data_IF_448407485291
#
_entry.id   IF_448407485291
#
_cell.length_a   1.000
_cell.length_b   1.000
_cell.length_c   1.000
_cell.angle_alpha   90.00
_cell.angle_beta   90.00
_cell.angle_gamma   90.00
#
_symmetry.space_group_name_H-M   'P 1'
#
loop_
_entity.id
_entity.type
_entity.pdbx_description
1 polymer ?
#
# COMPACT_ATOMS: atom_id res chain seq x y z
N UNK A 1 -6.43 2.74 -6.28
CA UNK A 1 -5.50 3.42 -5.39
C UNK A 1 -4.63 1.62 -4.77
N UNK A 2 -3.66 0.89 -4.61
CA UNK A 2 -3.62 0.33 -3.28
C UNK A 2 -2.31 0.55 -2.94
N UNK A 3 -2.23 0.38 -1.10
CA UNK A 3 -1.21 0.64 -0.42
C UNK A 3 -0.79 -0.42 0.62
N UNK A 4 0.35 -1.14 0.85
CA UNK A 4 0.79 -2.37 1.06
C UNK A 4 1.95 -2.34 1.78
N UNK A 5 1.82 -2.91 3.39
CA UNK A 5 3.38 -3.07 3.78
C UNK A 5 3.83 -4.81 3.18
N UNK A 6 5.01 -4.51 2.26
CA UNK A 6 5.98 -6.02 2.05
C UNK A 6 7.29 -6.09 3.24
N UNK A 7 6.56 -7.09 4.12
CA UNK A 7 7.15 -7.50 5.40
C UNK A 7 8.70 -8.06 4.72
N UNK A 8 8.51 -8.51 3.92
CA UNK A 8 10.09 -9.41 3.43
C UNK A 8 10.90 -7.95 2.92
N UNK A 9 10.30 -7.61 2.70
CA UNK A 9 11.27 -6.33 1.47
C UNK A 9 11.44 -5.16 2.39
N UNK A 10 10.84 -4.94 3.71
CA UNK A 10 10.60 -3.90 5.00
C UNK A 10 10.24 -2.39 3.91
N UNK A 11 9.43 -2.25 2.76
CA UNK A 11 8.73 -1.55 1.93
C UNK A 11 7.52 -1.56 2.07
N UNK A 12 7.22 0.10 2.47
CA UNK A 12 5.75 0.71 2.36
C UNK A 12 5.21 0.30 0.92
N UNK A 13 5.02 0.18 0.17
CA UNK A 13 4.52 0.15 -1.16
C UNK A 13 3.10 1.20 -1.64
N UNK A 14 3.11 2.01 -2.48
CA UNK A 14 1.85 2.86 -2.95
C UNK A 14 1.94 2.73 -4.67
N UNK A 15 0.60 1.99 -5.07
CA UNK A 15 0.41 2.19 -5.97
C UNK A 15 -1.02 2.79 -6.45
N UNK A 16 -0.42 3.16 -7.78
CA UNK A 16 -1.83 4.46 -8.55
C UNK A 16 -1.87 4.47 -9.83
N UNK A 17 -3.07 4.19 -10.86
CA UNK A 17 -3.43 4.51 -11.73
C UNK A 17 -3.54 6.37 -12.21
N UNK A 18 -2.70 6.59 -13.34
CA UNK A 18 -3.04 8.44 -13.86
C UNK A 18 -3.24 8.42 -15.13
N UNK A 19 -4.62 8.99 -15.83
CA UNK A 19 -4.44 8.75 -17.26
C UNK A 19 -3.39 10.04 -17.85
N UNK A 20 -2.83 8.96 -18.32
CA UNK A 20 -1.79 9.89 -19.78
C UNK A 20 -1.97 9.87 -21.07
N UNK A 21 -1.87 11.05 -21.63
CA UNK A 21 -1.84 11.52 -22.93
C UNK A 21 -1.00 10.65 -23.56
N UNK A 22 -1.45 10.23 -24.70
CA UNK A 22 -0.96 9.55 -25.74
C UNK A 22 -1.08 9.52 -27.23
N UNK A 23 -0.37 9.61 -28.26
CA UNK A 23 -0.09 10.36 -29.52
C UNK A 23 0.26 9.03 -30.36
N UNK A 24 -0.89 8.13 -30.79
CA UNK A 24 -0.46 6.69 -31.76
C UNK A 24 -0.85 7.77 -33.29
N UNK A 25 0.12 7.63 -34.29
CA UNK A 25 -0.20 7.83 -35.84
C UNK A 25 -1.28 8.65 -35.99
N UNK A 26 -0.72 10.45 -35.21
CA UNK A 26 -1.27 11.46 -35.61
C UNK A 26 -2.71 11.23 -34.55
N UNK A 27 -3.49 10.59 -34.23
CA UNK A 27 -4.31 10.65 -33.12
C UNK A 27 -4.42 10.72 -31.49
N UNK A 28 -5.18 11.16 -30.66
CA UNK A 28 -4.61 11.63 -29.37
C UNK A 28 -5.58 10.36 -28.75
N UNK A 29 -5.29 9.91 -27.41
CA UNK A 29 -5.69 9.03 -26.76
C UNK A 29 -5.37 8.87 -25.51
N UNK A 30 -5.93 8.31 -24.27
CA UNK A 30 -5.61 8.69 -22.74
C UNK A 30 -5.96 7.22 -22.32
N UNK A 31 -4.66 6.40 -21.96
CA UNK A 31 -4.59 5.79 -20.91
C UNK A 31 -4.25 6.13 -19.86
N UNK A 32 -4.63 4.92 -18.87
CA UNK A 32 -4.36 4.82 -17.69
C UNK A 32 -3.10 3.78 -17.21
N UNK A 33 -2.16 5.11 -16.64
CA UNK A 33 -0.72 4.43 -16.60
C UNK A 33 -0.53 4.29 -14.96
N UNK A 34 -0.29 2.92 -14.75
CA UNK A 34 0.18 2.28 -13.13
C UNK A 34 1.53 3.47 -12.73
N UNK A 35 1.42 3.84 -11.73
CA UNK A 35 2.51 4.50 -11.06
C UNK A 35 2.61 3.75 -9.67
N UNK A 36 4.13 4.29 -9.20
CA UNK A 36 4.43 3.47 -7.86
C UNK A 36 5.01 4.33 -6.91
N UNK A 37 5.13 4.63 -5.14
CA UNK A 37 5.99 4.84 -4.78
C UNK A 37 6.63 4.03 -3.54
N UNK A 38 7.53 3.44 -4.02
CA UNK A 38 7.93 2.42 -2.34
C UNK A 38 9.37 2.87 -1.44
N UNK A 39 8.96 3.34 -0.39
CA UNK A 39 9.64 3.78 0.94
C UNK A 39 10.07 2.38 1.42
N UNK A 40 11.26 2.67 2.07
CA UNK A 40 11.87 1.60 2.63
C UNK A 40 11.65 2.11 4.39
N UNK A 41 11.79 1.19 4.99
CA UNK A 41 11.10 0.96 6.31
C UNK A 41 11.83 0.32 7.62
N UNK A 42 12.70 0.90 8.42
CA UNK A 42 13.31 0.07 9.13
C UNK A 42 13.06 -0.59 10.50
N UNK A 43 13.78 -0.96 10.94
CA UNK A 43 13.41 -2.21 12.14
C UNK A 43 12.40 -1.28 13.34
N UNK A 44 12.46 -0.08 13.39
CA UNK A 44 11.85 1.00 14.13
C UNK A 44 10.54 1.74 13.66
N UNK A 45 10.16 1.24 12.66
CA UNK A 45 8.83 1.94 12.11
C UNK A 45 9.35 3.25 11.19
N UNK A 46 10.65 3.88 11.47
CA UNK A 46 11.49 5.31 10.43
C UNK A 46 11.18 4.97 9.16
N UNK A 47 10.51 5.92 8.19
CA UNK A 47 10.98 5.68 6.99
C UNK A 47 12.79 6.55 6.35
N UNK A 48 12.75 5.60 5.12
CA UNK A 48 14.70 5.90 5.45
C UNK A 48 14.25 7.33 4.72
N UNK A 49 15.33 8.12 5.39
CA UNK A 49 15.67 9.68 5.12
C UNK A 49 15.66 10.20 3.77
N UNK A 50 16.41 9.28 2.79
CA UNK A 50 16.70 9.86 1.54
C UNK A 50 15.07 9.36 0.78
N UNK A 51 14.38 8.52 1.19
CA UNK A 51 13.04 7.94 0.19
C UNK A 51 11.94 9.48 1.14
N UNK A 52 12.11 9.67 2.26
CA UNK A 52 11.38 10.65 2.72
C UNK A 52 11.90 12.04 1.92
N UNK A 53 12.79 12.93 1.84
CA UNK A 53 13.43 14.20 1.10
C UNK A 53 12.85 13.52 0.09
N UNK A 54 13.37 12.46 -0.95
CA UNK A 54 12.80 12.17 -2.52
C UNK A 54 11.78 12.54 -2.70
N UNK A 55 10.06 12.05 -1.57
CA UNK A 55 8.91 11.96 -2.10
C UNK A 55 8.20 13.08 -1.26
N UNK A 56 9.06 14.32 -0.51
CA UNK A 56 8.65 14.81 0.28
C UNK A 56 6.90 15.76 -0.34
N UNK A 57 7.33 15.99 -1.62
CA UNK A 57 6.54 16.92 -2.19
C UNK A 57 5.24 16.21 -2.88
N UNK A 58 5.41 14.83 -2.96
CA UNK A 58 4.71 14.35 -3.65
C UNK A 58 3.08 13.93 -3.06
N UNK A 59 2.44 14.18 -3.55
CA UNK A 59 0.45 13.93 -3.30
C UNK A 59 0.21 12.89 -2.08
N UNK A 60 1.03 11.66 -2.33
CA UNK A 60 0.67 10.33 -2.16
C UNK A 60 1.54 10.21 -0.78
N UNK A 61 2.54 10.71 -0.16
CA UNK A 61 3.52 10.92 0.45
C UNK A 61 2.92 11.03 1.66
N UNK A 62 1.66 12.09 2.07
CA UNK A 62 0.91 12.15 2.69
C UNK A 62 0.74 10.76 3.72
N UNK A 63 -0.42 10.52 2.69
CA UNK A 63 -0.89 9.19 2.63
C UNK A 63 -0.14 7.82 2.77
N UNK A 64 1.22 7.66 2.42
CA UNK A 64 2.25 6.87 2.90
C UNK A 64 2.43 7.44 4.63
N UNK A 65 2.98 8.46 4.66
CA UNK A 65 3.07 8.76 6.41
C UNK A 65 2.11 7.94 7.03
N UNK A 66 0.75 8.65 6.68
CA UNK A 66 -0.11 8.18 7.45
C UNK A 66 -0.21 6.86 7.79
N UNK A 67 -0.22 5.91 6.71
CA UNK A 67 -0.02 4.65 6.93
C UNK A 67 0.63 3.73 7.89
N UNK A 68 2.28 4.68 7.41
CA UNK A 68 3.25 3.99 8.48
C UNK A 68 3.21 4.50 9.60
N UNK A 69 2.59 5.55 10.05
CA UNK A 69 1.94 5.69 11.29
C UNK A 69 0.74 4.99 11.97
N UNK A 70 0.17 4.75 10.76
CA UNK A 70 -0.88 3.29 11.76
C UNK A 70 -0.04 1.88 11.83
N UNK A 71 0.67 1.71 11.38
CA UNK A 71 1.93 0.67 11.52
C UNK A 71 2.57 0.53 12.63
N UNK A 72 3.10 1.89 12.63
CA UNK A 72 3.62 1.87 14.01
C UNK A 72 2.75 1.82 15.56
N UNK A 73 1.20 2.19 15.44
CA UNK A 73 0.46 2.61 16.54
C UNK A 73 -0.05 0.79 16.76
N UNK A 74 0.44 0.02 16.02
CA UNK A 74 -0.41 -1.21 16.27
C UNK A 74 1.03 -2.17 16.05
N UNK A 75 2.34 -1.70 16.50
CA UNK A 75 3.97 -2.28 17.11
C UNK A 75 4.17 -2.97 15.94
N UNK A 76 3.99 -2.75 14.56
CA UNK A 76 4.00 -3.99 13.68
C UNK A 76 5.46 -4.22 13.44
N UNK A 77 6.32 -3.01 13.77
CA UNK A 77 7.59 -3.21 13.49
C UNK A 77 8.59 -4.15 14.62
N UNK A 78 9.54 -4.86 14.69
CA UNK A 78 10.20 -5.54 13.34
C UNK A 78 9.24 -6.10 12.25
N UNK A 79 8.49 -7.05 12.61
CA UNK A 79 7.79 -8.03 12.09
C UNK A 79 6.27 -8.13 12.62
N UNK A 80 5.52 -7.70 11.63
CA UNK A 80 4.51 -7.86 11.78
C UNK A 80 3.85 -9.40 12.18
N UNK A 81 3.69 -9.77 13.89
CA UNK A 81 3.67 -11.45 14.47
C UNK A 81 2.21 -11.18 14.39
N UNK A 82 0.90 -10.93 13.23
CA UNK A 82 -0.36 -10.98 13.47
C UNK A 82 -0.76 -12.14 12.23
N UNK A 83 0.13 -12.65 12.09
CA UNK A 83 -0.55 -14.09 11.09
C UNK A 83 -1.93 -14.92 11.35
N UNK A 84 -1.28 -14.74 13.21
CA UNK A 84 -2.58 -15.95 13.62
C UNK A 84 -3.71 -15.19 13.88
N UNK A 85 -3.71 -13.66 13.87
CA UNK A 85 -4.79 -12.83 14.53
C UNK A 85 -5.31 -12.47 14.11
N UNK A 86 -5.16 -12.43 12.48
CA UNK A 86 -5.77 -11.32 11.33
C UNK A 86 -6.13 -12.44 10.21
N UNK A 87 -7.58 -12.28 9.78
CA UNK A 87 -7.58 -13.17 8.74
C UNK A 87 -7.88 -12.21 7.17
N UNK A 88 -8.11 -12.29 6.42
CA UNK A 88 -7.82 -11.75 4.89
C UNK A 88 -9.62 -11.27 5.03
N UNK A 89 -9.65 -10.19 5.25
CA UNK A 89 -11.12 -9.56 4.87
C UNK A 89 -11.90 -9.91 3.91
N UNK A 90 -11.50 -10.48 2.54
CA UNK A 90 -12.06 -11.00 1.65
C UNK A 90 -12.40 -12.51 1.57
N UNK A 91 -11.16 -13.82 1.94
CA UNK A 91 -11.79 -14.75 1.82
C UNK A 91 -11.87 -15.71 3.46
N UNK A 92 -11.37 -14.89 4.37
CA UNK A 92 -11.28 -15.65 6.31
C UNK A 92 -9.77 -16.27 6.25
N UNK A 93 -8.65 -15.84 5.15
CA UNK A 93 -7.63 -17.03 5.45
C UNK A 93 -6.59 -16.05 6.39
N UNK A 94 -6.00 -16.64 7.30
CA UNK A 94 -5.00 -16.20 8.45
C UNK A 94 -3.35 -16.89 7.45
N UNK A 95 -3.33 -17.45 6.69
CA UNK A 95 -2.27 -17.81 5.86
C UNK A 95 -1.72 -16.17 5.20
N UNK A 96 -0.56 -15.68 5.12
CA UNK A 96 0.34 -14.89 4.32
C UNK A 96 -0.49 -13.48 4.46
N UNK A 97 -1.22 -12.99 5.31
CA UNK A 97 -2.06 -12.10 5.22
C UNK A 97 -1.37 -10.89 5.25
N UNK A 98 -1.20 -9.36 4.60
CA UNK A 98 -0.64 -8.17 4.75
C UNK A 98 -1.45 -7.42 5.27
N UNK A 99 -1.03 -6.11 6.25
CA UNK A 99 -1.67 -5.01 6.32
C UNK A 99 -1.72 -3.81 5.05
N UNK A 100 -2.84 -3.80 4.37
CA UNK A 100 -3.44 -2.51 3.60
C UNK A 100 -4.06 -1.61 4.25
N UNK A 101 -3.84 -0.52 3.36
CA UNK A 101 -4.47 1.03 3.43
C UNK A 101 -5.91 0.53 2.46
N UNK A 102 -6.98 0.46 2.84
CA UNK A 102 -8.36 0.99 2.69
C UNK A 102 -8.65 2.19 2.55
N UNK A 103 -8.05 2.33 1.07
CA UNK A 103 -8.64 4.20 0.46
C UNK A 103 -9.62 4.58 0.88
N UNK A 104 -10.73 3.79 0.92
CA UNK A 104 -12.19 4.27 1.13
C UNK A 104 -12.59 4.44 2.10
N UNK A 105 -12.32 4.01 3.33
CA UNK A 105 -12.30 4.12 4.81
C UNK A 105 -11.45 4.62 5.36
N UNK A 106 -9.85 4.54 5.13
CA UNK A 106 -9.05 5.16 5.10
C UNK A 106 -8.54 4.11 6.42
N UNK A 107 -8.67 3.19 6.60
CA UNK A 107 -8.49 2.01 8.17
C UNK A 107 -7.80 1.06 7.41
N UNK A 108 -6.94 0.34 8.33
CA UNK A 108 -5.96 -1.25 8.03
C UNK A 108 -6.98 -2.18 7.24
N UNK A 109 -6.81 -2.52 6.72
CA UNK A 109 -7.80 -4.00 6.07
C UNK A 109 -6.45 -5.35 5.97
N UNK A 110 -6.59 -6.43 6.07
CA UNK A 110 -5.57 -7.59 5.83
C UNK A 110 -6.16 -8.36 4.66
N UNK A 111 -5.08 -8.64 3.99
CA UNK A 111 -5.37 -9.30 2.87
C UNK A 111 -4.18 -10.23 2.11
N UNK A 112 -4.72 -11.35 1.80
CA UNK A 112 -3.78 -12.74 1.59
C UNK A 112 -3.08 -12.37 0.19
N UNK A 113 -1.94 -13.00 -0.35
CA UNK A 113 -2.01 -13.00 -1.36
C UNK A 113 -2.66 -12.89 -3.03
N UNK A 114 -3.77 -13.60 -3.16
CA UNK A 114 -4.43 -13.54 -3.60
C UNK A 114 -5.38 -12.22 -4.10
N UNK A 115 -5.78 -11.96 -3.08
CA UNK A 115 -6.60 -10.69 -2.71
C UNK A 115 -5.83 -9.50 -2.60
N UNK A 116 -4.28 -9.32 -3.29
CA UNK A 116 -3.33 -8.06 -2.79
C UNK A 116 -4.04 -7.09 -4.38
N UNK A 117 -4.43 -7.58 -5.28
CA UNK A 117 -5.31 -7.00 -6.53
C UNK A 117 -5.95 -5.83 -6.25
N UNK A 118 -5.58 -4.99 -7.37
CA UNK A 118 -6.32 -3.70 -6.92
C UNK A 118 -7.32 -3.25 -6.25
N UNK A 119 -7.27 -2.57 -5.32
CA UNK A 119 -8.94 -2.58 -4.04
C UNK A 119 -9.65 -3.66 -4.19
N UNK A 120 -9.57 -4.71 -3.30
CA UNK A 120 -10.32 -5.18 -2.49
C UNK A 120 -11.62 -5.03 -2.34
N UNK A 121 -12.59 -5.64 -3.20
CA UNK A 121 -14.36 -5.69 -3.02
C UNK A 121 -14.32 -6.04 -1.61
N UNK A 122 -13.70 -5.40 -0.55
CA UNK A 122 -14.60 -5.85 0.53
C UNK A 122 -15.74 -5.88 0.79
N UNK A 123 -15.90 -7.44 1.34
CA UNK A 123 -17.62 -8.28 1.57
C UNK A 123 -18.30 -6.45 2.63
N UNK A 124 -19.15 -6.36 2.18
CA UNK A 124 -19.84 -5.17 3.11
C UNK A 124 -20.51 -6.06 4.29
N UNK A 125 -19.58 -6.10 5.55
CA UNK A 125 -20.41 -6.96 6.97
C UNK A 125 -22.19 -6.57 7.27
#
# INVERSE_FOLDING_TARGET
MSMRFDQERKRIICRWEEPTKIVMNKKEGTIKRSRMITVKVNDNGKLNSKDRRRHANHPMFPIISRFNQMLNNMECYPQCEWEAEHTCAVCGTNVGVHPHLDVHTQSLIWLCKDHVTESPKVKDA
#
